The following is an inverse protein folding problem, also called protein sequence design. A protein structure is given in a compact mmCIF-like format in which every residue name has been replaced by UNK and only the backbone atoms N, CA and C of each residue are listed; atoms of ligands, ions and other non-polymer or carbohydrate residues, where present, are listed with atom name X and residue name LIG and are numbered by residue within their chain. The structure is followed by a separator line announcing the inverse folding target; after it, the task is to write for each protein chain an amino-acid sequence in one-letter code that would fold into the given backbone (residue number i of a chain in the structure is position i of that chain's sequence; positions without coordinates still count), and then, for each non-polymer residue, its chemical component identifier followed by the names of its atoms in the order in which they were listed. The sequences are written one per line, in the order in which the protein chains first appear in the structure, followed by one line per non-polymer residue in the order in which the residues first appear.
data_IF_460220568906
#
_entry.id   IF_460220568906
#
_cell.length_a   1.000
_cell.length_b   1.000
_cell.length_c   1.000
_cell.angle_alpha   90.00
_cell.angle_beta   90.00
_cell.angle_gamma   90.00
#
_symmetry.space_group_name_H-M   'P 1'
#
loop_
_entity.id
_entity.type
_entity.pdbx_description
1 polymer ?
#
# COMPACT_ATOMS: atom_id res chain seq x y z
N UNK A 1 15.88 0.80 12.49
CA UNK A 1 15.84 2.48 11.65
C UNK A 1 16.41 2.54 10.44
N UNK A 2 17.85 2.00 10.43
CA UNK A 2 18.70 1.88 9.13
C UNK A 2 18.02 1.72 7.82
N UNK A 3 16.90 0.79 7.70
CA UNK A 3 16.24 -0.28 7.13
C UNK A 3 15.51 0.92 6.24
N UNK A 4 14.71 2.01 6.82
CA UNK A 4 13.34 3.16 6.35
C UNK A 4 14.81 4.43 5.83
N UNK A 5 15.79 4.62 6.28
CA UNK A 5 16.91 5.92 5.96
C UNK A 5 16.88 6.10 4.24
N UNK A 6 16.54 7.01 3.28
CA UNK A 6 16.70 8.64 4.10
C UNK A 6 15.16 8.50 4.86
N UNK A 7 14.01 8.03 4.40
CA UNK A 7 12.84 8.31 5.15
C UNK A 7 12.97 8.00 6.82
N UNK A 8 12.06 9.19 7.46
CA UNK A 8 12.69 9.17 8.59
C UNK A 8 10.81 9.34 9.64
N UNK A 9 9.75 9.54 9.02
CA UNK A 9 8.88 9.50 9.54
C UNK A 9 7.87 7.81 10.21
N UNK A 10 7.24 8.03 10.92
CA UNK A 10 6.37 7.51 11.24
C UNK A 10 5.49 6.54 10.83
N UNK A 11 5.10 7.47 9.72
CA UNK A 11 4.53 6.62 8.48
C UNK A 11 5.23 5.36 7.79
N UNK A 12 6.37 5.82 7.27
CA UNK A 12 7.22 4.95 7.04
C UNK A 12 8.06 4.42 7.95
N UNK A 13 8.34 4.28 8.86
CA UNK A 13 8.34 3.26 10.18
C UNK A 13 7.09 2.19 9.78
N UNK A 14 6.13 2.46 10.21
CA UNK A 14 5.09 1.62 10.39
C UNK A 14 4.78 0.83 8.67
N UNK A 15 5.15 1.50 7.65
CA UNK A 15 4.84 0.64 6.39
C UNK A 15 6.02 -0.42 6.39
N UNK A 16 7.51 -0.09 6.54
CA UNK A 16 8.19 -0.66 6.72
C UNK A 16 8.21 -1.98 7.58
N UNK A 17 7.60 -1.68 8.87
CA UNK A 17 7.47 -2.76 9.77
C UNK A 17 6.77 -4.11 9.06
N UNK A 18 5.42 -3.40 8.43
CA UNK A 18 4.12 -4.22 8.30
C UNK A 18 4.88 -4.77 6.85
N UNK A 19 5.89 -4.41 6.12
CA UNK A 19 6.92 -5.14 4.51
C UNK A 19 7.34 -6.21 5.42
N UNK A 20 8.73 -5.77 6.68
CA UNK A 20 9.46 -6.80 7.00
C UNK A 20 9.08 -7.62 7.91
N UNK A 21 7.76 -7.65 8.35
CA UNK A 21 7.17 -8.50 9.10
C UNK A 21 6.53 -9.48 7.76
N UNK A 22 5.67 -9.22 7.00
CA UNK A 22 4.72 -9.49 6.09
C UNK A 22 6.26 -10.42 5.16
N UNK A 23 7.38 -10.17 4.93
CA UNK A 23 8.53 -10.75 4.02
C UNK A 23 9.35 -11.57 4.85
N UNK A 24 9.38 -11.67 6.79
CA UNK A 24 9.91 -12.55 6.80
C UNK A 24 9.74 -14.02 6.87
N UNK A 25 7.98 -14.10 6.22
CA UNK A 25 7.15 -15.16 5.96
C UNK A 25 6.88 -16.35 6.84
N UNK A 26 7.51 -16.17 8.10
CA UNK A 26 6.93 -16.69 9.70
C UNK A 26 5.05 -16.23 9.98
N UNK A 27 4.96 -17.29 9.91
CA UNK A 27 2.94 -17.05 10.69
C UNK A 27 1.99 -18.89 10.60
N UNK A 28 1.15 -18.50 10.57
CA UNK A 28 0.08 -19.27 11.02
C UNK A 28 -0.37 -19.80 9.65
N UNK A 29 -0.51 -21.02 9.33
CA UNK A 29 -1.29 -21.29 7.84
C UNK A 29 -2.63 -22.24 9.25
N UNK A 30 -3.83 -21.88 8.91
CA UNK A 30 -5.26 -22.94 8.45
C UNK A 30 -4.89 -24.00 7.78
N UNK A 31 -5.36 -25.10 8.40
CA UNK A 31 -5.26 -26.71 8.22
C UNK A 31 -6.90 -26.72 7.26
N UNK A 32 -6.54 -27.89 6.91
CA UNK A 32 -8.43 -27.82 6.59
C UNK A 32 -8.96 -29.04 7.40
N UNK A 33 -8.56 -28.75 8.54
CA UNK A 33 -9.64 -29.85 9.93
C UNK A 33 -9.58 -28.62 11.17
N UNK A 34 -9.62 -27.35 10.63
CA UNK A 34 -9.67 -26.32 11.89
C UNK A 34 -8.39 -26.12 12.58
N UNK A 35 -7.42 -26.68 12.45
CA UNK A 35 -6.64 -26.68 13.58
C UNK A 35 -5.14 -25.57 12.99
N UNK A 36 -4.52 -25.01 13.56
CA UNK A 36 -3.33 -23.77 13.14
C UNK A 36 -2.09 -24.89 13.49
N UNK A 37 -1.64 -24.17 12.37
CA UNK A 37 0.16 -25.05 12.61
C UNK A 37 0.97 -23.93 12.10
N UNK A 38 2.43 -23.80 12.52
CA UNK A 38 3.14 -22.49 12.69
C UNK A 38 3.89 -23.07 10.83
N UNK A 39 4.40 -22.17 10.20
CA UNK A 39 4.58 -22.34 9.12
C UNK A 39 5.78 -21.07 8.79
N UNK A 40 6.77 -21.69 7.97
CA UNK A 40 8.11 -20.32 7.70
C UNK A 40 7.71 -20.35 6.24
N UNK A 41 7.63 -19.41 5.45
CA UNK A 41 7.44 -19.56 3.77
C UNK A 41 9.42 -19.43 2.95
N UNK A 42 9.59 -20.43 2.61
CA UNK A 42 10.63 -20.53 2.22
C UNK A 42 10.81 -19.77 0.39
N UNK A 43 9.89 -19.09 0.53
CA UNK A 43 9.79 -18.20 -0.96
C UNK A 43 10.84 -17.35 -0.98
N UNK A 44 11.62 -17.15 -2.06
CA UNK A 44 12.88 -15.82 -2.44
C UNK A 44 12.16 -14.78 -2.90
N UNK A 45 11.16 -15.04 -3.66
CA UNK A 45 10.00 -14.12 -4.35
C UNK A 45 9.06 -13.52 -3.52
N UNK A 46 9.08 -12.20 -3.30
CA UNK A 46 7.77 -11.68 -2.79
C UNK A 46 6.86 -11.12 -3.74
N UNK A 47 5.48 -11.36 -4.07
CA UNK A 47 4.53 -10.39 -5.38
C UNK A 47 3.88 -9.45 -3.98
N UNK A 48 4.12 -8.15 -4.49
CA UNK A 48 4.06 -6.70 -3.60
C UNK A 48 2.84 -6.16 -5.00
N UNK A 49 2.17 -5.65 -4.35
CA UNK A 49 0.73 -4.79 -4.83
C UNK A 49 0.92 -3.18 -5.50
N UNK A 50 2.59 -2.60 -4.98
CA UNK A 50 2.41 -1.22 -5.20
C UNK A 50 2.90 -0.63 -7.07
N UNK A 51 2.13 0.37 -7.04
CA UNK A 51 1.81 0.62 -7.97
C UNK A 51 0.39 0.72 -8.81
N UNK A 52 -0.55 -0.39 -7.91
CA UNK A 52 -1.92 -0.38 -8.16
C UNK A 52 -2.74 0.62 -7.78
N UNK A 53 -2.84 1.49 -6.38
CA UNK A 53 -3.08 2.37 -6.13
C UNK A 53 -3.01 3.77 -6.84
N UNK A 54 -1.44 4.06 -7.42
CA UNK A 54 -0.92 5.05 -7.91
C UNK A 54 -1.79 4.81 -9.28
N UNK A 55 -1.30 3.88 -10.09
CA UNK A 55 -2.14 4.08 -11.52
C UNK A 55 -3.53 3.72 -11.69
N UNK A 56 -4.27 3.41 -10.70
CA UNK A 56 -5.82 2.70 -11.07
C UNK A 56 -6.52 3.74 -10.04
N UNK A 57 -6.00 4.85 -9.47
CA UNK A 57 -6.90 5.99 -8.82
C UNK A 57 -7.50 4.99 -7.56
N UNK A 58 -6.41 4.62 -6.90
CA UNK A 58 -6.66 4.02 -5.34
C UNK A 58 -6.19 4.87 -4.35
N UNK A 59 -5.97 6.17 -4.41
CA UNK A 59 -5.89 6.76 -3.24
C UNK A 59 -7.08 8.01 -2.62
N UNK A 60 -7.16 8.10 -1.47
CA UNK A 60 -8.80 8.99 -1.55
C UNK A 60 -8.31 10.69 -1.77
N UNK A 61 -6.91 11.07 -1.71
CA UNK A 61 -6.36 12.07 -2.77
C UNK A 61 -6.93 12.41 -4.18
N UNK A 62 -6.82 11.64 -4.37
CA UNK A 62 -7.11 11.52 -5.97
C UNK A 62 -9.03 11.59 -6.24
N UNK A 63 -9.58 11.33 -5.28
CA UNK A 63 -10.85 11.83 -5.48
C UNK A 63 -11.34 12.90 -4.62
N UNK A 64 -10.21 13.10 -3.66
CA UNK A 64 -10.47 14.68 -3.99
C UNK A 64 -9.84 15.67 -5.57
N UNK A 65 -8.94 15.33 -5.86
CA UNK A 65 -8.30 16.58 -7.04
C UNK A 65 -9.62 16.27 -8.30
N UNK A 66 -10.03 15.02 -8.24
CA UNK A 66 -11.28 14.34 -9.03
C UNK A 66 -12.26 16.01 -8.79
N UNK A 67 -12.75 15.79 -7.57
CA UNK A 67 -14.04 16.95 -7.14
C UNK A 67 -13.82 18.31 -7.64
N UNK A 68 -12.39 18.36 -7.58
CA UNK A 68 -11.56 20.03 -7.66
C UNK A 68 -11.65 20.54 -9.41
N UNK A 69 -11.09 19.18 -9.57
CA UNK A 69 -10.78 19.93 -11.17
C UNK A 69 -10.56 18.86 -12.25
N UNK A 70 -11.82 18.11 -11.90
CA UNK A 70 -12.28 17.32 -12.71
C UNK A 70 -11.07 15.79 -13.37
N UNK A 71 -11.54 15.19 -14.38
CA UNK A 71 -10.34 14.57 -15.14
C UNK A 71 -8.79 14.66 -15.46
N UNK A 72 -8.78 16.40 -15.57
CA UNK A 72 -7.68 16.47 -15.83
C UNK A 72 -6.88 16.56 -14.63
N UNK A 73 -6.82 17.21 -13.68
CA UNK A 73 -6.66 17.17 -12.19
C UNK A 73 -6.11 15.76 -11.35
N UNK A 74 -7.06 14.76 -11.50
CA UNK A 74 -7.04 13.58 -11.65
C UNK A 74 -5.98 12.70 -12.24
N UNK A 75 -6.08 12.93 -13.50
CA UNK A 75 -4.89 12.77 -14.73
C UNK A 75 -3.41 13.38 -13.74
N UNK A 76 -3.61 14.60 -13.61
CA UNK A 76 -1.61 15.16 -12.99
C UNK A 76 -1.24 14.43 -11.62
N UNK A 77 -2.44 13.92 -10.93
CA UNK A 77 -1.94 14.02 -9.57
C UNK A 77 -1.57 12.88 -9.67
N UNK A 78 -2.08 11.31 -10.47
CA UNK A 78 -1.52 10.38 -10.72
C UNK A 78 -0.52 10.44 -11.06
N UNK A 79 -0.37 11.22 -12.22
CA UNK A 79 1.10 11.00 -13.41
C UNK A 79 2.42 11.74 -12.21
N UNK A 80 2.04 12.54 -11.12
CA UNK A 80 2.66 12.86 -10.15
C UNK A 80 3.32 11.63 -9.24
N UNK A 81 2.33 11.13 -9.14
CA UNK A 81 2.29 9.69 -7.91
C UNK A 81 3.44 8.46 -8.59
N UNK A 82 3.00 8.26 -9.67
CA UNK A 82 3.78 7.45 -10.69
C UNK A 82 5.31 7.61 -11.22
N UNK A 83 5.59 9.61 -10.89
CA UNK A 83 7.01 9.78 -11.25
C UNK A 83 7.57 9.58 -9.86
N UNK A 84 7.06 9.82 -8.64
CA UNK A 84 7.34 10.29 -7.28
C UNK A 84 7.31 8.34 -6.34
N UNK A 85 7.02 7.73 -7.60
CA UNK A 85 7.04 6.45 -6.44
C UNK A 85 8.21 5.42 -5.42
N UNK A 86 9.11 5.46 -6.84
CA UNK A 86 10.82 5.34 -6.60
C UNK A 86 11.02 5.92 -5.27
N UNK A 87 10.89 7.54 -5.24
CA UNK A 87 11.46 8.06 -3.94
C UNK A 87 10.60 8.15 -2.68
N UNK A 88 9.40 7.41 -2.97
CA UNK A 88 8.13 7.90 -1.66
C UNK A 88 7.84 6.54 -1.45
N UNK A 89 8.43 5.13 -2.24
CA UNK A 89 7.81 4.04 -1.66
C UNK A 89 8.67 3.29 -1.68
N UNK A 90 9.65 2.78 -3.27
CA UNK A 90 10.61 1.97 -3.28
C UNK A 90 11.80 1.90 -3.05
N UNK A 91 12.42 2.62 -2.61
CA UNK A 91 13.33 2.47 -1.80
C UNK A 91 13.42 1.84 -0.10
N UNK A 92 12.46 2.60 0.50
CA UNK A 92 12.40 1.46 1.81
C UNK A 92 11.79 0.41 1.88
N UNK A 93 10.72 0.17 1.09
CA UNK A 93 10.12 -0.84 0.58
C UNK A 93 11.14 -2.47 0.05
N UNK A 94 11.78 -1.97 -0.72
CA UNK A 94 13.41 -3.19 -0.94
C UNK A 94 13.83 -3.15 0.07
N UNK A 95 14.55 -2.31 0.87
CA UNK A 95 15.29 -2.63 1.70
C UNK A 95 14.82 -3.41 3.26
N UNK A 96 13.72 -3.36 3.36
CA UNK A 96 12.62 -3.87 4.61
C UNK A 96 12.27 -4.89 3.96
N UNK A 97 11.90 -5.72 2.20
CA UNK A 97 12.00 -7.21 2.05
C UNK A 97 13.37 -7.61 1.87
N UNK A 98 14.54 -7.11 1.68
CA UNK A 98 16.11 -7.77 1.38
C UNK A 98 16.25 -7.70 2.34
N UNK A 99 16.18 -7.44 3.32
CA UNK A 99 16.92 -8.14 4.98
C UNK A 99 16.46 -9.38 5.20
N UNK A 100 15.35 -9.58 4.80
CA UNK A 100 14.92 -11.39 5.02
C UNK A 100 15.80 -12.10 3.70
N UNK A 101 16.07 -11.22 2.92
CA UNK A 101 17.18 -12.57 1.50
C UNK A 101 16.04 -12.45 0.56
N UNK A 102 14.55 -12.14 0.51
CA UNK A 102 13.75 -12.13 -0.54
C UNK A 102 14.39 -10.96 -1.67
N UNK A 103 13.38 -10.78 -2.39
CA UNK A 103 13.37 -10.38 -3.66
C UNK A 103 12.40 -9.62 -4.11
N UNK A 104 11.54 -8.60 -3.82
CA UNK A 104 10.23 -7.81 -4.12
C UNK A 104 10.03 -8.08 -6.00
N UNK A 105 8.89 -8.43 -5.97
CA UNK A 105 8.69 -8.05 -7.33
C UNK A 105 7.03 -7.29 -7.35
N UNK A 106 7.36 -6.58 -8.43
CA UNK A 106 5.69 -5.47 -8.75
C UNK A 106 5.69 -5.45 -9.76
N UNK A 107 4.23 -6.37 -9.98
CA UNK A 107 3.60 -6.79 -11.48
C UNK A 107 2.86 -5.41 -11.87
N UNK A 108 2.39 -5.04 -10.93
CA UNK A 108 1.68 -3.63 -11.47
C UNK A 108 3.00 -2.27 -12.21
N UNK A 109 4.07 -2.33 -11.76
CA UNK A 109 4.95 -1.60 -12.93
C UNK A 109 5.88 -2.36 -13.36
N UNK A 110 5.16 -3.47 -14.60
CA UNK A 110 6.11 -4.07 -15.25
C UNK A 110 5.21 -3.30 -16.58
N UNK A 111 6.17 -2.97 -17.47
CA UNK A 111 5.80 -2.43 -18.76
C UNK A 111 5.09 -2.34 -19.37
N UNK A 112 4.48 -3.44 -19.56
CA UNK A 112 3.16 -4.08 -20.21
C UNK A 112 2.11 -3.74 -19.50
N UNK A 113 1.73 -3.94 -18.13
CA UNK A 113 0.86 -3.63 -17.38
C UNK A 113 0.68 -1.92 -17.30
N UNK A 114 1.98 -1.57 -17.44
CA UNK A 114 1.20 -0.18 -17.46
C UNK A 114 1.33 0.38 -18.77
N UNK A 115 1.76 0.04 -19.84
CA UNK A 115 1.35 0.55 -20.90
C UNK A 115 -0.04 -0.06 -21.15
N UNK A 116 -0.66 -0.98 -21.10
CA UNK A 116 -2.29 -1.31 -21.18
C UNK A 116 -2.65 -0.53 -20.38
N UNK A 117 -2.48 0.01 -19.38
CA UNK A 117 -3.48 0.81 -18.24
C UNK A 117 -3.39 2.21 -19.16
N UNK A 118 -2.10 2.62 -19.24
CA UNK A 118 -2.01 4.24 -20.32
C UNK A 118 -2.91 4.34 -21.67
N UNK A 119 -3.53 2.92 -22.31
CA UNK A 119 -4.18 3.17 -23.25
C UNK A 119 -5.55 3.09 -23.01
N UNK A 120 -5.99 2.88 -21.59
CA UNK A 120 -7.45 2.56 -21.03
C UNK A 120 -8.13 3.92 -20.63
N UNK A 121 -8.67 4.81 -21.47
CA UNK A 121 -9.59 5.80 -21.32
C UNK A 121 -9.77 5.95 -19.76
N UNK A 122 -9.05 7.06 -18.58
CA UNK A 122 -9.57 7.48 -17.32
C UNK A 122 -10.89 6.82 -16.96
N UNK A 123 -12.14 7.22 -17.26
CA UNK A 123 -12.94 6.76 -16.86
C UNK A 123 -13.39 5.21 -16.72
N UNK A 124 -12.82 4.62 -17.22
CA UNK A 124 -12.44 3.30 -16.97
C UNK A 124 -11.27 2.57 -16.01
N UNK A 125 -10.64 3.58 -15.59
CA UNK A 125 -9.69 3.02 -15.01
C UNK A 125 -10.60 3.05 -13.89
N UNK A 126 -11.41 4.63 -13.41
CA UNK A 126 -11.58 4.80 -11.94
C UNK A 126 -13.61 5.66 -12.40
N UNK A 127 -14.04 5.35 -11.52
CA UNK A 127 -15.41 6.20 -11.64
C UNK A 127 -16.08 7.19 -10.59
N UNK A 128 -14.90 7.66 -10.16
CA UNK A 128 -14.68 8.95 -8.55
C UNK A 128 -16.11 9.78 -7.98
N UNK A 129 -17.08 9.43 -8.70
CA UNK A 129 -18.46 9.99 -8.31
C UNK A 129 -19.07 9.09 -7.79
N UNK A 130 -18.67 7.22 -7.79
CA UNK A 130 -18.98 6.41 -7.15
C UNK A 130 -18.64 6.19 -5.63
N UNK A 131 -19.28 5.69 -5.06
CA UNK A 131 -19.12 5.56 -3.52
C UNK A 131 -17.67 4.76 -3.07
N UNK A 132 -16.69 5.51 -2.00
CA UNK A 132 -15.37 4.60 -1.86
C UNK A 132 -15.91 3.28 -1.60
N UNK A 133 -14.68 2.21 -2.46
CA UNK A 133 -14.65 0.79 -2.58
C UNK A 133 -15.51 -0.04 -3.59
N UNK A 134 -16.63 1.29 -4.79
CA UNK A 134 -16.93 0.71 -5.78
C UNK A 134 -16.15 1.34 -6.85
N UNK A 135 -15.82 2.79 -6.62
CA UNK A 135 -15.36 3.84 -7.62
C UNK A 135 -13.78 3.95 -8.13
N UNK A 136 -13.11 3.81 -7.04
CA UNK A 136 -11.29 3.62 -6.98
C UNK A 136 -10.73 2.00 -7.62
N UNK A 137 -10.03 2.47 -8.41
CA UNK A 137 -9.85 1.01 -8.99
C UNK A 137 -10.94 0.31 -9.23
N UNK A 138 -11.69 1.07 -10.50
CA UNK A 138 -13.12 0.48 -10.79
C UNK A 138 -12.28 -0.88 -11.94
N UNK A 139 -11.01 -0.65 -12.81
CA UNK A 139 -10.92 -1.89 -13.46
C UNK A 139 -10.38 -2.82 -12.98
N UNK A 140 -9.60 -3.26 -11.46
CA UNK A 140 -8.95 -3.83 -10.89
C UNK A 140 -10.12 -4.52 -10.06
N UNK A 141 -11.56 -4.09 -10.13
CA UNK A 141 -12.72 -4.63 -9.41
C UNK A 141 -12.77 -5.66 -10.31
N UNK A 142 -13.14 -5.01 -11.66
CA UNK A 142 -13.59 -5.96 -12.47
C UNK A 142 -13.22 -6.82 -12.94
N UNK A 143 -11.76 -6.76 -12.92
CA UNK A 143 -10.37 -8.10 -13.37
C UNK A 143 -11.00 -8.87 -12.46
N UNK A 144 -10.58 -8.40 -10.80
CA UNK A 144 -11.07 -9.40 -9.72
C UNK A 144 -12.53 -10.24 -9.66
N UNK A 145 -13.17 -9.65 -10.18
CA UNK A 145 -14.72 -10.01 -10.51
C UNK A 145 -14.93 -11.39 -11.48
N UNK A 146 -14.22 -10.96 -12.80
CA UNK A 146 -13.53 -12.04 -13.27
C UNK A 146 -12.84 -13.64 -13.20
N UNK A 147 -11.97 -12.89 -12.14
CA UNK A 147 -11.17 -13.83 -11.55
C UNK A 147 -11.71 -14.84 -10.19
N UNK A 148 -12.99 -14.26 -9.93
CA UNK A 148 -13.85 -15.30 -9.27
C UNK A 148 -13.43 -14.60 -8.02
N UNK A 149 -12.77 -13.78 -7.71
CA UNK A 149 -12.02 -12.81 -6.33
C UNK A 149 -12.93 -12.00 -5.94
N UNK A 150 -14.32 -12.67 -5.50
CA UNK A 150 -15.43 -11.57 -5.10
C UNK A 150 -15.07 -10.97 -4.28
N UNK A 151 -14.56 -11.36 -3.13
CA UNK A 151 -14.34 -10.38 -1.66
C UNK A 151 -12.98 -9.40 -1.65
N UNK A 152 -12.05 -9.49 -2.77
CA UNK A 152 -11.29 -8.79 -2.85
C UNK A 152 -11.37 -7.33 -4.09
N UNK A 153 -12.84 -7.61 -4.75
CA UNK A 153 -13.27 -6.60 -5.43
C UNK A 153 -14.56 -5.77 -4.87
N UNK A 154 -14.43 -6.10 -3.68
CA UNK A 154 -15.44 -5.00 -2.53
C UNK A 154 -14.60 -4.28 -1.97
N UNK A 155 -13.97 -4.80 -1.39
CA UNK A 155 -12.91 -4.39 0.05
C UNK A 155 -12.10 -3.29 -0.45
N UNK A 156 -13.02 -1.88 0.08
CA UNK A 156 -12.18 -0.53 0.12
C UNK A 156 -10.70 -0.49 0.53
N UNK A 157 -10.42 0.06 -0.25
CA UNK A 157 -8.84 0.53 -0.41
C UNK A 157 -8.34 0.60 1.10
N UNK A 158 -7.15 -0.13 1.69
CA UNK A 158 -6.95 0.17 3.12
C UNK A 158 -5.07 0.35 2.87
N UNK A 159 -4.79 1.42 3.61
CA UNK A 159 -2.86 1.38 3.40
C UNK A 159 -2.22 0.19 4.05
N UNK A 160 -1.25 -0.31 3.85
CA UNK A 160 -1.13 -1.40 4.89
C UNK A 160 -0.44 -1.45 6.66
N UNK A 161 -0.45 0.00 6.56
CA UNK A 161 0.56 0.06 7.76
C UNK A 161 -1.59 0.47 9.15
N UNK A 162 -2.69 0.58 8.21
CA UNK A 162 -3.65 0.70 8.73
C UNK A 162 -4.20 -0.88 8.87
N UNK A 163 -4.26 -1.91 7.64
CA UNK A 163 -4.47 -2.93 7.52
C UNK A 163 -3.90 -3.97 8.60
N UNK A 164 -2.67 -3.80 8.94
CA UNK A 164 -1.89 -5.05 9.79
C UNK A 164 -2.03 -4.12 11.06
N UNK A 165 -2.55 -3.04 11.24
CA UNK A 165 -2.92 -2.21 12.49
C UNK A 165 -1.53 -1.76 13.49
N UNK A 166 -0.30 -2.01 12.55
CA UNK A 166 0.85 -1.51 13.24
C UNK A 166 0.88 0.35 13.47
N UNK A 167 -0.08 0.68 12.85
CA UNK A 167 -0.29 2.27 12.67
C UNK A 167 -0.49 2.49 14.18
N UNK A 168 -1.73 1.84 14.68
CA UNK A 168 -2.54 1.99 15.68
C UNK A 168 -1.72 1.20 17.12
N UNK A 169 -0.71 0.47 16.91
CA UNK A 169 0.09 0.14 18.21
C UNK A 169 1.45 1.08 18.11
N UNK A 170 1.70 1.24 17.17
CA UNK A 170 2.86 2.52 17.02
C UNK A 170 2.05 3.84 17.30
N UNK A 171 0.93 4.51 17.69
CA UNK A 171 0.67 5.28 17.83
C UNK A 171 0.20 5.32 19.33
N UNK A 172 -0.33 4.04 20.18
CA UNK A 172 -0.56 3.92 21.34
C UNK A 172 0.71 4.29 22.11
N UNK A 173 1.79 3.31 21.61
CA UNK A 173 2.92 3.71 22.11
C UNK A 173 3.96 4.85 21.78
N UNK A 174 3.57 5.88 21.19
CA UNK A 174 4.47 6.97 21.30
C UNK A 174 3.34 8.20 21.16
N UNK A 175 2.34 8.03 21.40
CA UNK A 175 1.74 8.97 21.31
C UNK A 175 0.64 8.78 22.60
N UNK A 176 0.19 7.82 23.12
CA UNK A 176 -0.50 7.49 24.04
C UNK A 176 -2.03 6.65 23.30
N UNK A 177 -2.50 7.47 22.28
CA UNK A 177 -3.48 7.16 21.68
C UNK A 177 -3.69 7.50 20.05
N UNK A 178 -5.00 6.45 19.50
CA UNK A 178 -5.31 7.01 18.25
C UNK A 178 -5.10 8.55 17.87
N UNK A 179 -6.20 9.05 19.04
CA UNK A 179 -6.69 10.61 19.06
C UNK A 179 -5.44 11.90 19.08
N UNK A 180 -4.48 11.27 19.54
CA UNK A 180 -3.34 12.27 20.14
C UNK A 180 -2.75 12.34 19.08
N UNK A 181 -2.36 11.15 18.29
CA UNK A 181 -1.49 10.28 17.13
C UNK A 181 -2.17 11.52 16.06
N UNK A 182 -3.63 11.71 15.72
CA UNK A 182 -3.83 12.07 14.63
C UNK A 182 -3.88 14.08 14.98
N UNK A 183 -4.03 14.08 16.07
CA UNK A 183 -4.01 15.54 16.66
C UNK A 183 -2.57 16.18 16.21
N UNK A 184 -1.42 15.11 16.61
CA UNK A 184 0.06 15.53 16.07
C UNK A 184 0.27 15.09 14.71
N UNK A 185 -0.69 14.75 13.51
CA UNK A 185 -0.04 14.39 12.51
C UNK A 185 0.84 13.46 12.61
N UNK A 186 1.02 12.83 12.87
CA UNK A 186 1.63 11.26 13.85
C UNK A 186 2.44 10.88 12.60
N UNK A 187 1.97 10.37 11.44
CA UNK A 187 2.18 10.20 10.00
C UNK A 187 3.50 11.09 9.07
N UNK A 188 3.42 12.23 9.63
CA UNK A 188 4.20 13.25 9.64
C UNK A 188 5.49 13.57 10.42
N UNK A 189 4.93 13.24 11.56
CA UNK A 189 6.37 13.25 12.78
C UNK A 189 7.97 12.84 12.22
N UNK A 190 8.80 12.78 13.02
CA UNK A 190 10.16 12.28 12.43
C UNK A 190 10.56 11.30 13.71
N UNK A 191 10.73 10.06 13.33
CA UNK A 191 11.10 9.34 14.25
C UNK A 191 12.56 9.40 15.04
N UNK A 192 13.19 10.39 15.66
CA UNK A 192 14.36 11.00 16.25
C UNK A 192 14.08 9.70 16.70
N UNK A 193 16.16 9.51 16.29
CA UNK A 193 16.83 9.00 17.24
C UNK A 193 17.08 8.86 18.48
N UNK A 194 16.63 8.44 19.21
CA UNK A 194 17.43 8.60 20.59
C UNK A 194 18.91 7.92 20.47
N UNK A 195 19.92 8.91 20.21
CA UNK A 195 21.17 9.35 20.42
C UNK A 195 21.36 8.76 22.36
N UNK A 196 21.29 7.43 22.14
CA UNK A 196 22.15 6.34 23.13
C UNK A 196 23.82 6.34 22.59
#
# INVERSE_FOLDING_TARGET
MSLIYPSNTYMDLNIGIALWLAASGDGWVNGQDGDRYKHKSTSRVLLVGSGADEQCAGYGRHRTKYRVGGWVSLDEEMRLDVQRIWKRNMGRDDRCISDHGKEARFPFLDESVIRTLLEIPLWDIAKLDEPVGKGDKKILREVAKLLGLQEAAFLPKRAIQFGSRIARESNRKNFGSNRAANLASAGSVEVHKRNH
#
